data_IF_609300054806
#
_entry.id   IF_609300054806
#
_cell.length_a   1.000
_cell.length_b   1.000
_cell.length_c   1.000
_cell.angle_alpha   90.00
_cell.angle_beta   90.00
_cell.angle_gamma   90.00
#
_symmetry.space_group_name_H-M   'P 1'
#
loop_
_entity.id
_entity.type
_entity.pdbx_description
1 polymer ?
#
# COMPACT_ATOMS: atom_id res chain seq x y z
N UNK A 1 -21.52 53.57 27.20
CA UNK A 1 -20.26 52.99 26.50
C UNK A 1 -19.23 52.15 27.17
N UNK A 2 -20.17 50.90 26.85
CA UNK A 2 -18.53 49.65 27.03
C UNK A 2 -18.91 49.04 26.00
N UNK A 3 -17.51 48.41 25.72
CA UNK A 3 -17.15 47.39 24.79
C UNK A 3 -17.37 46.08 24.64
N UNK A 4 -17.33 45.88 23.51
CA UNK A 4 -16.77 44.57 22.78
C UNK A 4 -17.57 42.89 22.75
N UNK A 5 -18.13 42.48 21.38
CA UNK A 5 -17.03 41.37 21.20
C UNK A 5 -17.44 40.14 22.14
N UNK A 6 -17.61 38.74 21.14
CA UNK A 6 -16.88 38.05 20.39
C UNK A 6 -17.74 36.62 20.19
N UNK A 7 -17.63 36.17 18.86
CA UNK A 7 -18.72 35.16 18.40
C UNK A 7 -18.54 33.67 19.22
N UNK A 8 -18.92 33.31 18.80
CA UNK A 8 -18.40 31.25 18.67
C UNK A 8 -17.77 30.50 19.99
N UNK A 9 -19.02 30.50 21.08
CA UNK A 9 -18.19 29.06 22.10
C UNK A 9 -18.43 28.04 21.09
N UNK A 10 -16.90 27.47 20.55
CA UNK A 10 -16.88 26.18 19.59
C UNK A 10 -17.58 24.82 20.40
N UNK A 11 -18.57 24.32 19.77
CA UNK A 11 -19.03 23.28 19.82
C UNK A 11 -17.96 22.45 19.77
N UNK A 12 -17.58 21.98 20.57
CA UNK A 12 -16.32 20.61 20.51
C UNK A 12 -17.45 19.38 19.97
N UNK A 13 -17.16 19.31 18.87
CA UNK A 13 -17.45 18.58 17.94
C UNK A 13 -16.02 17.90 17.55
N UNK A 14 -15.30 16.96 18.28
CA UNK A 14 -14.63 16.20 18.49
C UNK A 14 -15.06 15.07 16.98
N UNK A 15 -15.53 15.40 15.62
CA UNK A 15 -15.57 14.33 14.94
C UNK A 15 -14.28 13.77 14.37
N UNK A 16 -14.11 12.74 15.46
CA UNK A 16 -13.38 11.83 15.01
C UNK A 16 -14.04 10.93 13.95
N UNK A 17 -13.55 11.10 13.04
CA UNK A 17 -14.23 10.58 11.51
C UNK A 17 -13.10 8.79 11.24
N UNK A 18 -13.87 8.26 12.14
CA UNK A 18 -13.18 6.98 11.84
C UNK A 18 -13.71 6.64 10.40
N UNK A 19 -12.67 6.45 9.86
CA UNK A 19 -12.53 6.07 8.14
C UNK A 19 -12.94 4.73 8.25
N UNK A 20 -14.13 3.87 8.90
CA UNK A 20 -13.99 2.33 8.41
C UNK A 20 -13.74 2.60 7.17
N UNK A 21 -12.88 1.89 6.50
CA UNK A 21 -12.40 1.06 5.35
C UNK A 21 -13.03 -0.21 5.24
N UNK A 22 -14.97 0.14 5.36
CA UNK A 22 -15.34 -1.20 5.30
C UNK A 22 -15.59 -1.31 3.93
N UNK A 23 -14.79 -2.26 3.20
CA UNK A 23 -14.53 -2.57 1.62
C UNK A 23 -15.23 -3.84 1.96
N UNK A 24 -16.64 -3.47 1.18
CA UNK A 24 -17.71 -4.77 1.29
C UNK A 24 -17.65 -5.57 -0.06
N UNK A 25 -16.44 -5.90 0.21
CA UNK A 25 -16.34 -7.34 -1.27
C UNK A 25 -17.31 -8.16 -0.65
N UNK A 26 -18.45 -8.32 -0.93
CA UNK A 26 -19.86 -9.05 0.19
C UNK A 26 -19.42 -10.46 -0.81
N UNK A 27 -18.59 -10.93 -1.92
CA UNK A 27 -19.28 -11.79 -2.38
C UNK A 27 -18.21 -12.43 -3.41
N UNK A 28 -16.65 -12.73 -2.61
CA UNK A 28 -15.75 -13.56 -2.74
C UNK A 28 -15.34 -14.49 -1.85
N UNK A 29 -15.34 -15.89 -2.17
CA UNK A 29 -15.12 -16.68 -1.21
C UNK A 29 -13.89 -16.26 -0.19
N UNK A 30 -14.07 -17.18 1.08
CA UNK A 30 -12.45 -16.70 1.67
C UNK A 30 -11.50 -17.86 1.23
N UNK A 31 -11.13 -17.16 -0.47
CA UNK A 31 -9.83 -17.58 -0.50
C UNK A 31 -8.91 -17.86 0.18
N UNK A 32 -9.10 -19.35 1.19
CA UNK A 32 -7.91 -19.37 2.03
C UNK A 32 -6.62 -18.87 2.08
N UNK A 33 -6.49 -17.61 2.40
CA UNK A 33 -4.95 -16.86 2.30
C UNK A 33 -4.17 -17.82 3.01
N UNK A 34 -3.09 -18.42 2.06
CA UNK A 34 -1.81 -18.76 3.31
C UNK A 34 -0.97 -17.62 4.36
N UNK A 35 -1.53 -17.80 5.82
CA UNK A 35 -1.38 -16.49 6.73
C UNK A 35 0.06 -15.87 6.49
N UNK A 36 1.20 -17.00 6.17
CA UNK A 36 2.69 -16.92 6.10
C UNK A 36 2.59 -15.67 5.31
N UNK A 37 1.80 -15.96 3.71
CA UNK A 37 2.14 -15.13 2.68
C UNK A 37 1.35 -14.89 1.79
N UNK A 38 0.41 -14.29 2.82
CA UNK A 38 -0.90 -13.35 2.37
C UNK A 38 -1.04 -12.95 0.94
N UNK A 39 -2.06 -13.00 -0.04
CA UNK A 39 -2.10 -12.52 -1.18
C UNK A 39 -3.31 -11.27 -1.55
N UNK A 40 -2.82 -10.64 -2.09
CA UNK A 40 -4.21 -9.24 -2.12
C UNK A 40 -4.11 -9.38 -3.80
N UNK A 41 -5.50 -9.53 -4.58
CA UNK A 41 -5.96 -9.04 -6.06
C UNK A 41 -6.20 -7.39 -6.24
N UNK A 42 -6.43 -6.82 -4.77
CA UNK A 42 -7.49 -5.61 -4.94
C UNK A 42 -6.76 -4.59 -4.57
N UNK A 43 -7.16 -3.44 -5.29
CA UNK A 43 -6.64 -1.87 -4.91
C UNK A 43 -7.54 -0.57 -4.84
N UNK A 44 -7.53 -0.34 -3.45
CA UNK A 44 -6.79 -0.47 -2.28
C UNK A 44 -7.09 -1.25 -1.70
N UNK A 45 -6.27 -2.10 -1.08
CA UNK A 45 -6.30 -3.04 0.13
C UNK A 45 -5.54 -3.53 1.66
N UNK A 46 -6.01 -4.14 2.17
CA UNK A 46 -4.68 -4.37 3.44
C UNK A 46 -4.97 -5.79 3.92
N UNK A 47 -3.77 -6.37 4.00
CA UNK A 47 -3.36 -7.99 4.06
C UNK A 47 -3.03 -7.82 5.87
N UNK A 48 -3.02 -8.45 6.13
CA UNK A 48 -1.91 -9.55 7.67
C UNK A 48 -1.69 -10.39 7.77
N UNK A 49 0.06 -10.40 7.94
CA UNK A 49 0.55 -12.05 7.97
C UNK A 49 0.56 -12.21 9.71
N UNK A 50 1.03 -13.45 9.55
CA UNK A 50 0.76 -14.23 11.04
C UNK A 50 2.14 -13.61 12.10
N UNK A 51 2.88 -12.94 11.31
CA UNK A 51 3.83 -11.71 12.37
C UNK A 51 3.30 -10.85 13.12
N UNK A 52 1.63 -10.85 12.59
CA UNK A 52 0.78 -9.98 12.79
C UNK A 52 1.78 -8.13 12.66
N UNK A 53 2.00 -8.16 11.56
CA UNK A 53 1.95 -7.34 10.56
C UNK A 53 0.99 -6.84 9.68
N UNK A 54 -0.11 -5.96 9.54
CA UNK A 54 -0.46 -4.84 8.73
C UNK A 54 -0.08 -4.92 7.68
N UNK A 55 -0.28 -4.69 6.19
CA UNK A 55 0.07 -4.16 5.33
C UNK A 55 -0.96 -3.63 4.28
N UNK A 56 -1.15 -2.27 4.24
CA UNK A 56 -1.92 -1.61 2.90
C UNK A 56 -1.41 -1.26 1.92
N UNK A 57 -2.02 -1.37 0.78
CA UNK A 57 -1.51 -0.98 -0.52
C UNK A 57 -2.48 0.18 -0.93
N UNK A 58 -2.56 1.53 -0.19
CA UNK A 58 -3.27 2.53 -0.98
C UNK A 58 -3.59 3.07 -2.21
N UNK A 59 -2.39 2.95 -2.68
CA UNK A 59 -2.49 3.53 -4.33
C UNK A 59 -1.06 3.22 -5.05
N UNK A 60 -1.42 2.45 -6.32
CA UNK A 60 -0.56 2.38 -7.38
C UNK A 60 -0.75 3.64 -8.33
N UNK A 61 0.27 3.64 -8.55
CA UNK A 61 0.78 5.15 -10.57
C UNK A 61 1.81 5.01 -11.17
N UNK A 62 1.55 4.30 -12.06
CA UNK A 62 2.72 4.18 -13.28
C UNK A 62 3.00 5.40 -14.16
N UNK A 63 3.74 6.38 -14.55
CA UNK A 63 3.40 7.75 -15.52
C UNK A 63 5.22 7.86 -15.38
N UNK A 64 5.35 7.96 -16.93
CA UNK A 64 6.65 8.38 -17.61
C UNK A 64 7.80 6.97 -17.02
N UNK A 65 7.52 6.01 -17.20
CA UNK A 65 8.42 5.23 -16.16
C UNK A 65 8.64 4.87 -14.81
N UNK A 66 8.18 5.80 -13.93
CA UNK A 66 8.14 5.38 -12.49
C UNK A 66 6.71 4.89 -12.05
N UNK A 67 6.58 4.29 -11.12
CA UNK A 67 6.09 3.47 -10.53
C UNK A 67 5.94 4.20 -9.02
N UNK A 68 5.16 5.03 -8.62
CA UNK A 68 4.83 5.52 -6.93
C UNK A 68 3.73 4.41 -6.15
N UNK A 69 3.98 4.58 -5.52
CA UNK A 69 2.86 3.47 -4.22
C UNK A 69 2.83 4.37 -2.89
N UNK A 70 1.63 4.04 -2.17
CA UNK A 70 1.39 4.73 -1.03
C UNK A 70 1.29 3.62 -0.51
N UNK A 71 1.91 3.31 0.84
CA UNK A 71 1.58 1.75 1.62
C UNK A 71 1.44 2.43 3.24
N UNK A 72 0.60 1.46 3.55
CA UNK A 72 0.73 1.78 5.30
C UNK A 72 1.23 0.47 5.80
N UNK A 73 1.97 0.63 7.19
CA UNK A 73 2.59 -0.30 7.62
C UNK A 73 2.00 -0.22 8.95
N UNK A 74 1.29 -1.00 9.80
CA UNK A 74 1.00 -1.56 11.23
C UNK A 74 2.06 -2.71 11.59
N UNK A 75 2.20 -2.81 12.73
CA UNK A 75 3.43 -3.56 13.51
C UNK A 75 2.75 -4.43 14.77
N UNK A 76 2.77 -5.13 15.15
CA UNK A 76 2.05 -5.80 16.47
C UNK A 76 3.21 -6.58 16.96
N UNK A 77 4.76 -7.09 16.05
CA UNK A 77 5.59 -7.59 16.68
C UNK A 77 6.46 -6.66 17.93
N UNK A 78 6.75 -6.95 18.97
CA UNK A 78 7.94 -6.77 19.90
C UNK A 78 9.04 -6.19 19.66
N UNK A 79 9.65 -6.87 18.90
CA UNK A 79 10.80 -6.30 17.86
C UNK A 79 10.44 -5.13 16.69
N UNK A 80 11.06 -4.20 16.61
CA UNK A 80 10.84 -3.63 15.52
C UNK A 80 11.42 -3.81 14.10
N UNK A 81 10.60 -3.23 13.16
CA UNK A 81 11.09 -3.60 11.93
C UNK A 81 11.99 -2.50 11.30
N UNK A 82 13.16 -2.74 11.06
CA UNK A 82 14.31 -2.34 10.09
C UNK A 82 13.08 -1.79 9.10
N UNK A 83 13.08 -0.24 8.96
CA UNK A 83 12.21 0.84 7.35
C UNK A 83 14.01 0.68 6.63
N UNK A 84 13.54 -0.24 5.85
CA UNK A 84 15.04 -0.13 4.55
C UNK A 84 14.04 -0.71 3.37
N UNK A 85 14.83 0.18 2.28
CA UNK A 85 13.77 0.16 1.13
C UNK A 85 14.39 -1.31 0.11
N UNK A 86 15.04 -2.62 0.93
CA UNK A 86 15.24 -3.91 0.35
C UNK A 86 14.18 -5.04 0.60
N UNK A 87 13.31 -4.44 1.61
CA UNK A 87 12.16 -5.10 2.40
C UNK A 87 10.74 -5.03 0.44
N UNK A 88 11.40 -3.85 0.42
CA UNK A 88 10.18 -4.04 -0.66
C UNK A 88 10.72 -4.30 -2.24
N UNK A 89 9.34 -4.62 -2.95
CA UNK A 89 10.36 -5.45 -4.71
C UNK A 89 8.83 -4.79 -5.20
N UNK A 90 8.77 -4.45 -6.63
CA UNK A 90 7.92 -4.29 -7.89
C UNK A 90 8.06 -5.50 -8.67
N UNK A 91 7.50 -6.13 -9.38
CA UNK A 91 8.00 -6.97 -10.53
C UNK A 91 6.85 -6.79 -11.53
N UNK A 92 6.64 -7.12 -12.75
CA UNK A 92 5.72 -6.94 -13.87
C UNK A 92 5.46 -8.56 -14.61
N UNK A 93 4.54 -9.17 -14.28
CA UNK A 93 4.33 -9.98 -15.21
C UNK A 93 3.34 -9.67 -16.81
N UNK A 94 3.69 -10.06 -17.48
CA UNK A 94 2.81 -9.98 -19.15
C UNK A 94 1.85 -11.23 -18.68
N UNK A 95 0.98 -11.02 -19.76
CA UNK A 95 -0.24 -11.83 -19.70
C UNK A 95 0.27 -12.94 -20.06
N UNK A 96 1.38 -13.86 -19.88
CA UNK A 96 1.86 -15.83 -20.43
C UNK A 96 2.04 -15.80 -18.41
N UNK A 97 2.14 -14.41 -17.63
CA UNK A 97 3.01 -14.66 -16.57
C UNK A 97 4.05 -14.95 -16.09
N UNK A 98 4.99 -13.93 -17.25
CA UNK A 98 6.36 -14.50 -17.76
C UNK A 98 6.75 -12.88 -17.48
N UNK A 99 8.01 -13.11 -15.72
CA UNK A 99 8.44 -12.00 -15.63
C UNK A 99 9.19 -10.89 -16.40
N UNK A 100 8.48 -10.20 -16.86
CA UNK A 100 9.34 -8.98 -17.87
C UNK A 100 9.69 -7.56 -17.41
N UNK A 101 9.61 -7.66 -16.12
CA UNK A 101 10.35 -6.50 -15.44
C UNK A 101 10.88 -6.51 -13.59
N UNK A 102 11.67 -6.66 -13.02
CA UNK A 102 11.70 -6.35 -11.86
C UNK A 102 12.90 -5.28 -10.99
N UNK A 103 12.20 -4.37 -10.51
CA UNK A 103 13.11 -3.45 -9.48
C UNK A 103 14.20 -3.16 -8.81
N UNK A 104 14.46 -4.63 -8.55
CA UNK A 104 15.78 -5.06 -7.80
C UNK A 104 17.11 -4.97 -9.09
N UNK A 105 16.81 -5.22 -10.46
CA UNK A 105 17.66 -4.92 -11.26
C UNK A 105 17.62 -3.50 -11.94
N UNK A 106 17.05 -2.49 -11.78
CA UNK A 106 16.62 -1.03 -12.23
C UNK A 106 17.05 -0.38 -11.15
N UNK A 107 17.66 -1.13 -9.86
CA UNK A 107 17.80 0.07 -8.80
C UNK A 107 17.24 0.16 -7.51
N UNK A 108 16.34 -1.01 -7.85
CA UNK A 108 15.10 -1.13 -6.22
C UNK A 108 13.86 -0.31 -6.41
N UNK A 109 13.11 -0.70 -5.14
CA UNK A 109 12.42 0.17 -4.84
C UNK A 109 12.92 1.55 -3.95
N UNK A 110 12.45 2.60 -3.81
CA UNK A 110 12.88 3.23 -2.98
C UNK A 110 12.29 4.08 -2.20
N UNK A 111 12.00 4.59 -0.74
CA UNK A 111 11.64 4.97 0.08
C UNK A 111 11.66 6.55 0.15
N UNK A 112 10.41 7.13 -0.40
CA UNK A 112 10.80 8.66 -0.77
C UNK A 112 10.62 9.55 0.39
N UNK A 113 9.62 9.24 1.29
CA UNK A 113 9.59 10.13 2.59
C UNK A 113 9.32 8.85 4.02
N UNK A 114 10.81 9.13 4.47
CA UNK A 114 11.20 8.26 5.65
C UNK A 114 11.35 8.97 6.97
N UNK A 115 10.67 9.47 7.53
CA UNK A 115 10.87 10.08 8.75
C UNK A 115 11.83 9.14 9.58
N UNK A 116 10.93 7.91 9.85
CA UNK A 116 11.94 7.16 10.58
C UNK A 116 12.54 5.86 10.42
N UNK A 117 13.44 5.31 10.58
CA UNK A 117 14.16 4.25 10.32
C UNK A 117 13.73 2.99 11.10
N UNK A 118 12.82 2.84 11.71
CA UNK A 118 12.31 1.51 12.18
C UNK A 118 10.56 1.85 12.41
N UNK A 119 9.99 0.39 11.60
CA UNK A 119 8.41 0.33 11.87
C UNK A 119 8.36 -0.13 13.23
N UNK A 120 7.93 0.67 14.61
CA UNK A 120 7.66 0.29 16.10
C UNK A 120 6.32 -0.25 15.83
N UNK A 121 5.96 -1.32 17.41
CA UNK A 121 4.93 -1.79 17.78
C UNK A 121 3.72 -0.60 17.76
N UNK A 122 2.58 -1.14 17.18
CA UNK A 122 1.56 -0.35 17.32
C UNK A 122 1.55 1.03 17.29
N UNK A 123 2.27 1.58 16.35
CA UNK A 123 2.58 2.89 15.68
C UNK A 123 2.78 2.98 14.38
N UNK A 124 1.29 2.88 13.23
CA UNK A 124 1.54 3.08 11.68
C UNK A 124 1.87 4.07 11.27
N UNK A 125 2.74 3.48 10.11
CA UNK A 125 3.31 4.29 9.44
C UNK A 125 2.48 4.03 7.62
N UNK A 126 2.38 5.53 7.11
CA UNK A 126 2.72 5.97 5.59
C UNK A 126 3.50 5.55 5.25
N UNK A 127 3.85 5.71 3.69
CA UNK A 127 5.00 5.37 3.27
C UNK A 127 4.91 5.65 1.86
N UNK A 128 5.51 6.55 1.43
CA UNK A 128 5.25 6.83 -0.43
C UNK A 128 6.81 5.80 -0.79
N UNK A 129 6.34 5.14 -1.91
CA UNK A 129 7.71 4.47 -2.77
C UNK A 129 7.18 4.41 -3.68
N UNK A 130 8.71 4.47 -4.35
CA UNK A 130 9.08 4.66 -6.02
C UNK A 130 10.24 3.55 -6.73
N UNK A 131 9.51 3.35 -7.94
CA UNK A 131 10.19 1.96 -8.11
C UNK A 131 10.42 2.51 -10.22
N UNK A 132 11.53 2.55 -10.66
CA UNK A 132 12.25 3.43 -11.95
C UNK A 132 12.14 2.35 -13.23
N UNK A 133 12.18 3.26 -14.22
CA UNK A 133 11.99 2.35 -15.23
C UNK A 133 11.08 1.07 -15.65
N UNK A 134 9.96 1.58 -14.86
CA UNK A 134 8.59 0.63 -14.93
C UNK A 134 7.75 0.62 -16.46
N UNK A 135 7.71 -0.58 -17.27
CA UNK A 135 7.04 -0.39 -18.49
C UNK A 135 5.49 0.25 -18.26
N UNK A 136 5.11 0.76 -19.51
CA UNK A 136 3.72 0.84 -19.24
C UNK A 136 2.92 -0.50 -19.35
N UNK A 137 1.87 -0.62 -18.38
CA UNK A 137 1.16 -1.99 -18.72
C UNK A 137 0.19 -1.75 -19.65
N UNK A 138 0.53 -3.31 -20.47
CA UNK A 138 -0.37 -3.73 -21.42
C UNK A 138 -1.56 -4.60 -21.00
N UNK A 139 -2.67 -4.91 -21.80
CA UNK A 139 -3.76 -6.22 -21.26
C UNK A 139 -3.14 -7.02 -20.78
N UNK A 140 -3.81 -7.45 -19.61
CA UNK A 140 -3.01 -9.30 -19.53
C UNK A 140 -1.72 -8.94 -18.35
N UNK A 141 -1.33 -7.64 -18.23
CA UNK A 141 -0.32 -7.78 -17.57
C UNK A 141 -0.93 -7.16 -15.89
N UNK A 142 0.28 -8.00 -15.28
CA UNK A 142 -0.21 -7.65 -13.77
C UNK A 142 0.88 -7.37 -13.02
N UNK A 143 1.03 -6.33 -12.28
CA UNK A 143 1.46 -5.98 -10.99
C UNK A 143 1.52 -7.04 -10.10
N UNK A 144 3.24 -6.97 -9.40
CA UNK A 144 3.73 -7.79 -8.48
C UNK A 144 4.41 -6.89 -7.40
N UNK A 145 3.47 -6.23 -6.25
CA UNK A 145 4.22 -5.64 -5.06
C UNK A 145 4.38 -6.46 -4.01
N UNK A 146 5.46 -6.63 -3.44
CA UNK A 146 5.72 -7.46 -2.27
C UNK A 146 6.55 -6.68 -0.94
N UNK A 147 5.97 -6.44 -0.03
CA UNK A 147 6.86 -6.40 0.98
C UNK A 147 6.87 -7.45 1.72
N UNK A 148 8.62 -7.44 2.72
CA UNK A 148 8.91 -8.62 3.20
C UNK A 148 9.44 -7.90 4.94
N UNK A 149 8.06 -8.16 6.12
CA UNK A 149 8.71 -8.17 7.22
C UNK A 149 10.12 -8.31 7.89
N UNK A 150 10.22 -9.41 7.29
CA UNK A 150 12.03 -10.00 7.70
C UNK A 150 12.54 -10.51 6.45
N UNK A 151 13.55 -9.56 5.78
CA UNK A 151 14.89 -9.70 4.77
C UNK A 151 14.77 -10.88 4.24
N UNK A 152 14.92 -11.78 5.20
CA UNK A 152 15.74 -13.54 5.69
C UNK A 152 14.62 -14.07 5.29
N UNK A 153 13.43 -14.10 5.72
CA UNK A 153 12.10 -15.18 5.34
C UNK A 153 11.37 -14.45 4.58
N UNK A 154 11.68 -14.95 3.13
CA UNK A 154 10.71 -14.77 2.18
C UNK A 154 9.42 -15.46 2.28
N UNK A 155 9.05 -16.51 3.44
CA UNK A 155 7.80 -16.90 3.58
C UNK A 155 6.68 -15.98 4.31
N UNK A 156 7.25 -15.83 4.52
CA UNK A 156 6.29 -14.16 5.14
C UNK A 156 5.98 -12.76 4.40
N UNK A 157 6.37 -12.96 3.14
CA UNK A 157 6.33 -12.08 2.55
C UNK A 157 4.35 -11.35 2.60
N UNK A 158 4.10 -10.56 1.97
CA UNK A 158 2.77 -10.15 1.97
C UNK A 158 3.00 -9.33 0.42
N UNK A 159 2.15 -9.87 -0.22
CA UNK A 159 1.82 -9.91 -1.94
C UNK A 159 0.86 -9.18 -2.24
N UNK A 160 0.99 -7.97 -3.07
CA UNK A 160 -0.33 -7.27 -4.01
C UNK A 160 -0.08 -8.10 -5.72
N UNK A 161 -1.00 -8.92 -6.10
CA UNK A 161 -0.95 -8.64 -7.26
C UNK A 161 -2.55 -8.58 -7.85
N UNK A 162 -1.85 -7.10 -8.98
CA UNK A 162 -2.38 -6.54 -9.58
C UNK A 162 -2.73 -6.18 -10.63
N UNK A 163 -3.63 -7.15 -11.48
CA UNK A 163 -4.19 -6.98 -12.26
C UNK A 163 -4.22 -5.77 -13.30
N UNK A 164 -3.88 -5.95 -14.74
CA UNK A 164 -4.20 -4.20 -15.29
C UNK A 164 -5.39 -3.56 -15.13
N UNK A 165 -6.72 -4.62 -15.46
CA UNK A 165 -8.00 -4.37 -14.87
C UNK A 165 -8.68 -3.63 -13.33
N UNK A 166 -7.44 -4.28 -12.80
CA UNK A 166 -7.91 -4.14 -11.39
C UNK A 166 -7.44 -2.53 -10.93
N UNK A 167 -5.99 -2.01 -11.70
CA UNK A 167 -5.01 -1.04 -11.63
C UNK A 167 -5.76 0.24 -12.54
N UNK A 168 -6.86 -0.27 -13.35
CA UNK A 168 -6.90 0.85 -14.26
C UNK A 168 -8.49 1.57 -14.09
N UNK A 169 -9.44 0.38 -13.03
CA UNK A 169 -10.30 0.99 -12.07
C UNK A 169 -9.84 1.64 -10.93
N UNK A 170 -9.19 1.40 -10.18
CA UNK A 170 -8.71 1.91 -9.20
C UNK A 170 -8.22 3.34 -9.38
N UNK A 171 -7.45 3.67 -10.33
CA UNK A 171 -7.51 4.95 -11.20
C UNK A 171 -8.26 6.17 -11.37
N UNK A 172 -9.68 5.09 -12.06
CA UNK A 172 -10.47 5.83 -12.62
C UNK A 172 -11.61 6.13 -11.24
N UNK A 173 -11.30 5.42 -10.28
CA UNK A 173 -11.97 5.82 -8.90
C UNK A 173 -11.42 6.65 -8.35
N UNK A 174 -9.81 7.05 -8.13
CA UNK A 174 -8.85 8.20 -7.47
C UNK A 174 -9.14 9.30 -8.10
N UNK A 175 -9.61 8.75 -9.72
CA UNK A 175 -9.95 10.52 -10.40
C UNK A 175 -10.95 11.19 -9.97
N UNK A 176 -12.09 10.24 -9.68
CA UNK A 176 -13.51 10.55 -9.36
C UNK A 176 -13.48 11.34 -7.86
N UNK A 177 -12.99 10.87 -7.11
CA UNK A 177 -12.31 11.55 -5.69
C UNK A 177 -11.80 13.06 -5.69
N UNK A 178 -10.71 13.15 -6.82
CA UNK A 178 -10.48 14.48 -6.62
C UNK A 178 -10.61 15.58 -7.54
N UNK A 179 -12.10 15.69 -7.90
CA UNK A 179 -12.68 15.99 -8.68
C UNK A 179 -14.21 16.60 -8.08
N UNK A 180 -14.44 16.67 -6.32
CA UNK A 180 -15.55 16.60 -5.74
C UNK A 180 -15.31 16.96 -4.46
#
# INVERSE_FOLDING_TARGET
>A
MSYTFSRRAFLKYSAATAVAVAGASLLGGCEYQDPNNPVSKALPSAITSELQVIGGLRGLKIKNGTCTMEVDIESGRANPIPLDPYRFSLAIKDAEGKQVYFSGNNGGVKITDAENSLIVKKTPVTLHLEAAKVPDLQDGYTVVFKYMPIRENSEYSMTWEITKEVYDKALAEAAKKSNG
#
